data_IF_118663583262
#
_entry.id   IF_118663583262
#
_cell.length_a   1.000
_cell.length_b   1.000
_cell.length_c   1.000
_cell.angle_alpha   90.00
_cell.angle_beta   90.00
_cell.angle_gamma   90.00
#
_symmetry.space_group_name_H-M   'P 1'
#
loop_
_entity.id
_entity.type
_entity.pdbx_description
1 polymer ?
#
# COMPACT_ATOMS: atom_id res chain seq x y z
N UNK A 1 15.61 38.92 29.40
CA UNK A 1 16.02 37.57 29.02
C UNK A 1 15.22 36.99 27.96
N UNK A 2 14.35 37.22 26.82
CA UNK A 2 13.58 36.40 25.82
C UNK A 2 13.89 35.05 25.62
N UNK A 3 12.90 34.48 26.10
CA UNK A 3 12.27 32.82 25.65
C UNK A 3 12.51 32.39 24.40
N UNK A 4 13.38 31.64 23.69
CA UNK A 4 13.45 30.69 22.33
C UNK A 4 12.69 30.19 21.76
N UNK A 5 11.49 30.57 21.40
CA UNK A 5 10.87 29.29 20.04
C UNK A 5 11.43 28.59 19.26
N UNK A 6 12.62 28.10 19.33
CA UNK A 6 13.60 26.92 18.51
C UNK A 6 13.29 25.58 18.34
N UNK A 7 11.92 25.06 18.94
CA UNK A 7 12.01 23.69 18.93
C UNK A 7 10.89 23.05 17.57
N UNK A 8 9.70 24.25 17.07
CA UNK A 8 8.68 23.43 16.48
C UNK A 8 8.71 23.50 14.72
N UNK A 9 9.81 24.03 14.37
CA UNK A 9 9.73 24.29 12.84
C UNK A 9 10.81 22.69 12.28
N UNK A 10 11.88 22.19 12.64
CA UNK A 10 12.44 21.03 12.08
C UNK A 10 11.74 20.01 11.87
N UNK A 11 10.42 19.32 12.94
CA UNK A 11 10.06 18.32 12.91
C UNK A 11 9.21 18.47 11.59
N UNK A 12 8.60 19.10 11.12
CA UNK A 12 7.08 18.88 10.20
C UNK A 12 8.20 18.70 8.85
N UNK A 13 9.28 19.43 8.64
CA UNK A 13 9.91 19.66 7.15
C UNK A 13 10.44 18.18 6.86
N UNK A 14 11.18 17.62 7.93
CA UNK A 14 11.54 16.18 8.19
C UNK A 14 10.45 14.76 8.02
N UNK A 15 9.66 15.06 8.31
CA UNK A 15 8.25 14.05 8.27
C UNK A 15 7.52 14.51 6.64
N UNK A 16 7.82 16.05 6.12
CA UNK A 16 7.31 15.94 4.83
C UNK A 16 8.05 15.55 3.72
N UNK A 17 9.55 15.74 4.18
CA UNK A 17 10.38 15.12 2.49
C UNK A 17 10.55 13.19 3.26
N UNK A 18 10.27 12.89 3.92
CA UNK A 18 10.06 11.39 4.36
C UNK A 18 8.69 10.70 3.23
N UNK A 19 7.50 11.99 3.93
CA UNK A 19 6.38 11.27 2.91
C UNK A 19 6.57 11.22 1.30
N UNK A 20 7.27 12.36 1.00
CA UNK A 20 7.54 12.91 -0.30
C UNK A 20 8.53 11.31 -1.13
N UNK A 21 9.27 10.84 -0.25
CA UNK A 21 10.18 9.86 -0.33
C UNK A 21 9.82 8.54 -0.78
N UNK A 22 8.32 8.18 0.46
CA UNK A 22 7.98 7.55 0.29
C UNK A 22 6.83 7.11 -0.84
N UNK A 23 6.07 8.36 -0.66
CA UNK A 23 5.35 8.75 -2.39
C UNK A 23 6.46 8.40 -3.70
N UNK A 24 7.22 8.87 -3.88
CA UNK A 24 8.54 8.48 -5.14
C UNK A 24 8.58 6.85 -5.19
N UNK A 25 8.47 6.07 -3.97
CA UNK A 25 8.74 4.57 -3.95
C UNK A 25 7.43 4.08 -4.45
N UNK A 26 6.62 4.26 -3.99
CA UNK A 26 5.04 3.80 -3.96
C UNK A 26 4.77 4.03 -6.23
N UNK A 27 5.11 5.31 -6.60
CA UNK A 27 4.73 5.45 -7.88
C UNK A 27 5.63 4.58 -8.79
N UNK A 28 7.22 4.52 -8.28
CA UNK A 28 7.98 3.69 -8.59
C UNK A 28 7.64 2.30 -8.87
N UNK A 29 7.23 1.97 -7.98
CA UNK A 29 6.47 0.56 -7.44
C UNK A 29 5.22 0.25 -8.68
N UNK A 30 4.34 1.10 -8.67
CA UNK A 30 3.08 1.00 -9.61
C UNK A 30 3.42 1.02 -11.50
N UNK A 31 4.83 1.40 -11.49
CA UNK A 31 5.07 1.92 -12.87
C UNK A 31 5.96 0.61 -12.84
N UNK A 32 6.14 -0.18 -12.19
CA UNK A 32 6.72 -1.49 -12.72
C UNK A 32 5.59 -2.19 -13.41
N UNK A 33 6.21 -3.01 -14.46
CA UNK A 33 5.07 -4.05 -15.65
C UNK A 33 4.47 -5.59 -14.85
N UNK A 34 5.57 -5.61 -13.66
CA UNK A 34 4.84 -6.98 -13.25
C UNK A 34 3.72 -6.78 -12.34
N UNK A 35 3.14 -5.51 -11.99
CA UNK A 35 2.21 -5.24 -11.49
C UNK A 35 0.82 -4.42 -12.42
N UNK A 36 1.27 -4.25 -13.30
CA UNK A 36 0.28 -3.31 -14.63
C UNK A 36 -1.24 -4.34 -14.90
N UNK A 37 -0.75 -5.24 -14.77
CA UNK A 37 -2.35 -6.28 -14.94
C UNK A 37 -3.11 -5.93 -13.67
N UNK A 38 -2.47 -6.21 -12.33
CA UNK A 38 -3.32 -5.79 -11.33
C UNK A 38 -3.62 -4.23 -10.89
N UNK A 39 -3.04 -3.50 -11.57
CA UNK A 39 -3.17 -2.05 -11.35
C UNK A 39 -4.07 -1.35 -12.57
N UNK A 40 -4.31 -1.91 -13.56
CA UNK A 40 -5.03 -1.47 -14.66
C UNK A 40 -6.63 -2.34 -14.48
N UNK A 41 -6.42 -3.75 -14.25
CA UNK A 41 -7.95 -4.37 -13.97
C UNK A 41 -8.85 -3.97 -13.03
N UNK A 42 -9.93 -4.73 -13.05
CA UNK A 42 -11.48 -4.65 -11.97
C UNK A 42 -10.67 -4.67 -10.69
N UNK A 43 -9.51 -4.89 -9.69
CA UNK A 43 -8.83 -4.59 -8.54
C UNK A 43 -8.05 -4.26 -8.46
N UNK A 44 -8.10 -3.26 -9.19
CA UNK A 44 -6.56 -2.05 -9.61
C UNK A 44 -6.70 -0.90 -8.02
N UNK A 45 -8.10 -0.43 -7.62
CA UNK A 45 -7.68 0.38 -6.69
C UNK A 45 -7.58 0.01 -5.54
N UNK A 46 -8.25 -1.14 -5.03
CA UNK A 46 -7.99 -2.03 -3.60
C UNK A 46 -6.04 -2.47 -3.77
N UNK A 47 -5.80 -2.72 -4.78
CA UNK A 47 -4.66 -3.30 -5.22
C UNK A 47 -3.50 -1.68 -4.97
N UNK A 48 -3.86 -0.60 -5.41
CA UNK A 48 -3.29 0.05 -5.14
C UNK A 48 -2.96 0.93 -3.73
N UNK A 49 -4.25 0.88 -3.30
CA UNK A 49 -4.68 0.84 -1.78
C UNK A 49 -3.80 0.45 -0.90
N UNK A 50 -3.55 -1.24 -1.19
CA UNK A 50 -3.09 -2.10 -0.35
C UNK A 50 -1.54 -2.06 -0.13
N UNK A 51 -1.59 -2.21 -1.33
CA UNK A 51 0.64 -1.96 -2.10
C UNK A 51 1.11 -0.66 -1.53
N UNK A 52 0.44 0.34 -1.84
CA UNK A 52 0.91 1.53 -1.61
C UNK A 52 0.68 1.88 -0.23
N UNK A 53 0.18 1.14 1.28
CA UNK A 53 -0.30 1.06 2.43
C UNK A 53 1.26 0.15 3.08
N UNK A 54 1.89 -0.70 1.98
CA UNK A 54 2.49 -1.90 2.33
C UNK A 54 3.88 -1.09 2.39
N UNK A 55 4.01 -0.59 1.05
CA UNK A 55 5.18 0.30 0.65
C UNK A 55 5.91 1.36 2.12
N UNK A 56 4.24 1.86 2.32
CA UNK A 56 4.56 2.92 3.21
C UNK A 56 5.11 2.12 4.60
N UNK A 57 4.27 1.26 5.26
CA UNK A 57 4.85 0.75 5.97
C UNK A 57 6.49 -0.07 6.53
N UNK A 58 6.95 -0.27 5.46
CA UNK A 58 8.19 -0.74 5.38
C UNK A 58 9.00 0.66 5.52
N UNK A 59 8.59 1.72 5.12
CA UNK A 59 9.46 3.05 5.70
C UNK A 59 10.03 3.27 7.27
N UNK A 60 11.00 3.41 7.89
CA UNK A 60 10.90 3.87 9.44
C UNK A 60 9.75 5.31 9.69
N UNK A 61 9.75 5.11 10.93
CA UNK A 61 8.52 6.12 11.25
C UNK A 61 7.02 5.39 10.79
N UNK A 62 6.88 4.73 9.53
CA UNK A 62 5.42 4.28 9.85
C UNK A 62 5.28 2.86 10.20
N UNK A 63 5.91 2.40 10.62
CA UNK A 63 6.03 0.61 10.35
C UNK A 63 4.26 0.45 11.57
N UNK A 64 4.28 1.14 12.49
CA UNK A 64 2.99 1.04 13.00
C UNK A 64 1.48 1.42 11.87
N UNK A 65 1.73 1.54 11.05
CA UNK A 65 0.43 1.53 9.87
C UNK A 65 0.00 0.19 9.49
N UNK A 66 -1.57 -0.03 10.01
CA UNK A 66 -2.03 -1.33 10.10
C UNK A 66 -2.72 -1.23 8.11
N UNK A 67 -2.28 -2.17 7.69
CA UNK A 67 -2.68 -2.27 6.33
C UNK A 67 -3.85 -3.50 6.27
N UNK A 68 -4.40 -3.99 6.92
CA UNK A 68 -5.14 -5.52 6.87
C UNK A 68 -6.39 -5.12 6.07
N UNK A 69 -6.85 -3.56 6.63
CA UNK A 69 -7.94 -3.62 5.85
C UNK A 69 -7.76 -3.56 4.21
N UNK A 70 -7.08 -2.84 3.51
CA UNK A 70 -6.72 -2.79 2.61
C UNK A 70 -6.04 -4.20 1.83
N UNK A 71 -5.68 -4.94 2.01
CA UNK A 71 -5.35 -6.14 2.13
C UNK A 71 -6.94 -7.20 2.16
N UNK A 72 -7.61 -6.86 2.92
CA UNK A 72 -9.25 -7.28 2.95
C UNK A 72 -9.76 -7.19 1.63
N UNK A 73 -9.94 -6.04 1.30
CA UNK A 73 -10.69 -5.32 0.07
C UNK A 73 -9.92 -5.96 -1.08
N UNK A 74 -8.56 -6.30 -1.42
CA UNK A 74 -7.74 -6.63 -2.57
C UNK A 74 -8.27 -7.73 -2.24
N UNK A 75 -7.90 -8.49 -1.48
CA UNK A 75 -8.56 -10.18 -1.12
C UNK A 75 -10.17 -10.20 -1.54
N UNK A 76 -11.04 -9.94 -1.23
CA UNK A 76 -12.17 -10.08 -1.33
C UNK A 76 -12.45 -9.43 -3.07
N UNK A 77 -12.04 -8.44 -3.56
CA UNK A 77 -12.31 -8.23 -4.85
C UNK A 77 -11.57 -9.33 -5.70
N UNK A 78 -10.21 -9.55 -5.33
CA UNK A 78 -9.77 -10.86 -6.17
C UNK A 78 -10.79 -12.18 -6.11
N UNK A 79 -10.98 -12.64 -5.13
CA UNK A 79 -12.55 -13.90 -4.98
C UNK A 79 -13.56 -13.35 -5.61
N UNK A 80 -14.02 -12.16 -5.72
CA UNK A 80 -15.33 -11.73 -6.79
C UNK A 80 -14.89 -11.59 -8.30
N UNK A 81 -13.82 -11.94 -8.73
CA UNK A 81 -13.16 -12.02 -9.85
C UNK A 81 -11.80 -13.02 -10.21
N UNK A 82 -13.02 -14.36 -10.04
CA UNK A 82 -12.19 -15.63 -10.42
C UNK A 82 -11.53 -15.87 -12.08
N UNK A 83 -12.59 -15.09 -12.41
CA UNK A 83 -11.76 -15.29 -14.05
C UNK A 83 -11.18 -14.84 -14.45
N UNK A 84 -10.22 -13.79 -13.99
CA UNK A 84 -9.11 -13.06 -13.99
C UNK A 84 -7.74 -13.65 -13.07
N UNK A 85 -7.93 -14.45 -11.86
CA UNK A 85 -7.37 -14.68 -10.41
C UNK A 85 -8.19 -16.07 -10.25
N UNK A 86 -7.87 -17.19 -11.19
CA UNK A 86 -8.09 -18.53 -11.05
C UNK A 86 -7.25 -19.00 -10.34
N UNK A 87 -5.97 -19.09 -10.27
CA UNK A 87 -5.06 -19.43 -9.24
C UNK A 87 -4.92 -18.99 -7.97
N UNK A 88 -5.78 -17.74 -7.64
CA UNK A 88 -5.90 -17.16 -6.42
C UNK A 88 -7.48 -17.91 -5.91
N UNK A 89 -7.96 -17.64 -6.44
CA UNK A 89 -9.35 -18.10 -6.29
C UNK A 89 -9.03 -19.63 -5.97
N UNK A 90 -8.40 -20.43 -6.76
CA UNK A 90 -8.37 -21.81 -6.42
C UNK A 90 -7.43 -22.30 -5.12
N UNK A 91 -6.81 -21.46 -4.98
CA UNK A 91 -6.46 -21.60 -3.41
C UNK A 91 -7.63 -21.44 -2.21
N UNK A 92 -8.56 -20.89 -2.33
CA UNK A 92 -9.72 -20.72 -1.68
C UNK A 92 -10.90 -21.32 -2.05
N UNK A 93 -10.89 -22.52 -2.67
CA UNK A 93 -11.79 -23.21 -2.86
C UNK A 93 -11.92 -24.50 -1.74
N UNK A 94 -13.01 -25.11 -1.39
CA UNK A 94 -12.75 -26.19 -0.26
C UNK A 94 -12.65 -26.91 -1.21
N UNK A 95 -10.98 -28.07 -0.28
CA UNK A 95 -11.29 -29.32 -0.64
C UNK A 95 -12.07 -30.06 -0.23
N UNK A 96 -12.14 -30.48 -1.95
CA UNK A 96 -12.87 -31.49 -1.85
C UNK A 96 -12.55 -32.80 -1.17
N UNK A 97 -12.56 -33.34 -0.45
CA UNK A 97 -11.80 -34.77 0.13
C UNK A 97 -13.03 -35.58 -0.20
#
# INVERSE_FOLDING_TARGET
MAGRPKEKISRTEEEGEREEKVQRKIDEALACDCVSDLKEGPCGSPFIEAFSCFIRSQEPGFQDTDCSDAFGKLKDCMILHPEQFEDFADAFKPKED
#
